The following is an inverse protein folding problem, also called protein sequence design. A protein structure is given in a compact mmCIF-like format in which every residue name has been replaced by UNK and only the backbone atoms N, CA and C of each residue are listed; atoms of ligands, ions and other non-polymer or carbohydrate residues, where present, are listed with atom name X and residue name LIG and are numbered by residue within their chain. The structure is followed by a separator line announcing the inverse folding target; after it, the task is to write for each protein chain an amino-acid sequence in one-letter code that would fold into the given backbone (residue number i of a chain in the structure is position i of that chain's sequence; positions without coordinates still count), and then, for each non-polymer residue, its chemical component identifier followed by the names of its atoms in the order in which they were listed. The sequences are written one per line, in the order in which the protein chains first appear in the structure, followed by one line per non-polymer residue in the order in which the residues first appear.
data_IF_223671350662
#
_entry.id   IF_223671350662
#
_cell.length_a   1.000
_cell.length_b   1.000
_cell.length_c   1.000
_cell.angle_alpha   90.00
_cell.angle_beta   90.00
_cell.angle_gamma   90.00
#
_symmetry.space_group_name_H-M   'P 1'
#
loop_
_entity.id
_entity.type
_entity.pdbx_description
1 polymer ?
#
# COMPACT_ATOMS: atom_id res chain seq x y z
N UNK A 1 -78.95 32.16 6.71
CA UNK A 1 -79.25 32.44 4.63
C UNK A 1 -77.83 32.96 4.83
N UNK A 2 -76.98 33.30 3.81
CA UNK A 2 -76.39 32.57 2.58
C UNK A 2 -75.12 31.96 3.37
N UNK A 3 -74.40 30.96 2.94
CA UNK A 3 -73.13 30.48 2.80
C UNK A 3 -72.92 30.68 0.76
N UNK A 4 -71.61 31.59 0.24
CA UNK A 4 -71.50 32.14 -0.66
C UNK A 4 -70.26 31.34 -0.98
N UNK A 5 -70.61 30.11 -1.92
CA UNK A 5 -69.55 28.93 -2.51
C UNK A 5 -68.96 29.94 -3.57
N UNK A 6 -66.98 30.57 -3.32
CA UNK A 6 -66.83 31.49 -4.53
C UNK A 6 -66.38 30.18 -5.64
N UNK A 7 -67.28 29.62 -6.28
CA UNK A 7 -66.93 28.63 -7.60
C UNK A 7 -65.91 29.28 -8.21
N UNK A 8 -64.72 29.27 -8.69
CA UNK A 8 -63.58 29.54 -8.88
C UNK A 8 -63.74 29.23 -10.44
N UNK A 9 -64.17 30.22 -11.61
CA UNK A 9 -64.50 29.43 -12.84
C UNK A 9 -62.88 29.56 -13.51
N UNK A 10 -62.69 28.09 -13.92
CA UNK A 10 -61.46 27.71 -14.86
C UNK A 10 -61.60 28.84 -16.39
N UNK A 11 -60.28 29.27 -16.69
CA UNK A 11 -60.34 30.11 -17.38
C UNK A 11 -60.14 28.74 -18.83
N UNK A 12 -60.94 29.30 -19.86
CA UNK A 12 -61.26 28.50 -21.22
C UNK A 12 -59.71 28.59 -22.10
N UNK A 13 -59.68 27.41 -22.24
CA UNK A 13 -58.29 26.98 -22.90
C UNK A 13 -57.35 25.90 -22.06
N UNK A 14 -57.27 25.40 -20.52
CA UNK A 14 -56.21 24.93 -19.98
C UNK A 14 -56.77 23.68 -20.30
N UNK A 15 -56.24 22.32 -20.84
CA UNK A 15 -56.78 21.10 -20.84
C UNK A 15 -56.61 20.10 -19.46
N UNK A 16 -57.59 20.12 -19.19
CA UNK A 16 -57.82 19.30 -18.26
C UNK A 16 -57.55 17.57 -18.47
N UNK A 17 -56.10 17.38 -18.03
CA UNK A 17 -55.25 15.93 -18.47
C UNK A 17 -54.06 16.31 -19.00
N UNK A 18 -53.45 17.28 -18.63
CA UNK A 18 -52.00 17.24 -19.06
C UNK A 18 -50.84 16.02 -19.28
N UNK A 19 -50.38 15.79 -20.19
CA UNK A 19 -49.85 15.09 -20.84
C UNK A 19 -48.06 14.50 -19.99
N UNK A 20 -48.44 15.32 -18.38
CA UNK A 20 -47.53 15.42 -17.33
C UNK A 20 -47.94 13.94 -16.19
N UNK A 21 -48.35 12.82 -17.00
CA UNK A 21 -48.33 11.93 -16.18
C UNK A 21 -46.94 11.24 -16.08
N UNK A 22 -46.18 11.73 -14.74
CA UNK A 22 -45.19 11.71 -14.18
C UNK A 22 -44.69 9.86 -15.11
N UNK A 23 -44.26 9.63 -15.73
CA UNK A 23 -44.06 8.11 -15.98
C UNK A 23 -42.63 8.41 -14.76
N UNK A 24 -43.47 7.40 -13.94
CA UNK A 24 -42.43 7.03 -12.42
C UNK A 24 -41.35 6.24 -13.39
N UNK A 25 -40.37 6.44 -13.83
CA UNK A 25 -38.93 5.52 -14.49
C UNK A 25 -38.74 5.10 -12.79
N UNK A 26 -39.17 4.61 -12.28
CA UNK A 26 -38.48 3.31 -11.14
C UNK A 26 -37.40 3.12 -12.02
N UNK A 27 -35.90 3.86 -11.72
CA UNK A 27 -34.65 4.22 -11.79
C UNK A 27 -34.32 2.90 -10.47
N UNK A 28 -33.45 1.74 -10.67
CA UNK A 28 -33.28 0.84 -9.46
C UNK A 28 -32.23 2.19 -8.76
N UNK A 29 -33.15 2.38 -7.44
CA UNK A 29 -32.56 3.26 -6.45
C UNK A 29 -31.09 2.75 -6.24
N UNK A 30 -30.41 3.36 -6.68
CA UNK A 30 -28.82 3.30 -5.80
C UNK A 30 -28.96 3.08 -4.42
N UNK A 31 -28.91 1.37 -4.10
CA UNK A 31 -29.40 1.73 -2.64
C UNK A 31 -27.65 1.97 -2.25
N UNK A 32 -27.12 2.66 -1.50
CA UNK A 32 -26.14 3.42 -0.61
C UNK A 32 -26.34 2.32 0.44
N UNK A 33 -25.82 1.12 0.03
CA UNK A 33 -25.34 -0.17 1.23
C UNK A 33 -24.16 1.01 2.61
N UNK A 34 -25.19 1.14 3.59
CA UNK A 34 -24.43 1.84 4.61
C UNK A 34 -22.98 0.74 5.05
N UNK A 35 -22.60 0.13 4.60
CA UNK A 35 -20.95 -0.87 4.29
C UNK A 35 -20.50 0.37 3.75
N UNK A 36 -19.16 0.71 4.71
CA UNK A 36 -18.25 1.80 4.32
C UNK A 36 -17.52 0.89 3.15
N UNK A 37 -17.45 0.66 2.30
CA UNK A 37 -16.45 0.43 1.52
C UNK A 37 -15.20 0.55 2.39
N UNK A 38 -15.02 -0.46 2.97
CA UNK A 38 -13.08 -0.86 4.02
C UNK A 38 -11.83 0.02 2.96
N UNK A 39 -12.07 1.17 2.56
CA UNK A 39 -10.56 1.62 1.45
C UNK A 39 -9.38 0.68 2.17
N UNK A 40 -9.13 -0.31 1.96
CA UNK A 40 -8.03 -0.97 1.88
C UNK A 40 -6.73 0.13 1.97
N UNK A 41 -6.18 0.58 2.92
CA UNK A 41 -5.21 1.16 3.31
C UNK A 41 -3.99 0.19 3.53
N UNK A 42 -2.72 1.12 3.03
CA UNK A 42 -1.18 0.58 3.49
C UNK A 42 -0.96 -0.11 4.79
N UNK A 43 -2.09 0.14 5.78
CA UNK A 43 -1.49 -0.24 7.43
C UNK A 43 -2.44 -2.21 7.26
N UNK A 44 -3.64 -2.12 6.27
CA UNK A 44 -4.03 -3.18 6.44
C UNK A 44 -3.48 -4.37 5.41
N UNK A 45 -2.93 -3.53 4.23
CA UNK A 45 -2.19 -4.34 3.49
C UNK A 45 -0.04 -4.99 4.25
N UNK A 46 0.04 -4.13 4.93
CA UNK A 46 0.81 -4.21 6.03
C UNK A 46 0.70 -5.16 7.02
N UNK A 47 -0.16 -5.23 7.88
CA UNK A 47 -1.10 -6.41 8.42
C UNK A 47 -1.03 -7.91 7.80
N UNK A 48 -1.84 -7.67 6.79
CA UNK A 48 -1.88 -8.81 5.65
C UNK A 48 -0.84 -9.74 5.25
N UNK A 49 0.48 -9.06 5.23
CA UNK A 49 1.71 -9.64 4.21
C UNK A 49 2.48 -10.09 5.66
N UNK A 50 2.16 -9.61 6.45
CA UNK A 50 3.03 -9.84 8.03
C UNK A 50 2.05 -10.61 8.86
N UNK A 51 0.88 -11.17 8.99
CA UNK A 51 0.39 -12.20 9.15
C UNK A 51 0.72 -13.49 8.43
N UNK A 52 0.95 -13.12 6.86
CA UNK A 52 1.17 -14.40 6.05
C UNK A 52 2.21 -14.91 5.93
N UNK A 53 3.85 -14.34 6.50
CA UNK A 53 4.78 -14.26 6.71
C UNK A 53 4.93 -15.41 8.26
N UNK A 54 4.79 -14.23 9.34
CA UNK A 54 4.93 -14.43 10.58
C UNK A 54 3.92 -15.59 11.18
N UNK A 55 2.49 -15.23 10.99
CA UNK A 55 1.02 -15.44 11.99
C UNK A 55 0.35 -14.06 12.37
N UNK A 56 -0.99 -14.74 12.73
CA UNK A 56 -1.59 -13.57 13.37
C UNK A 56 -0.70 -13.41 14.78
N UNK A 57 -0.25 -14.09 15.30
CA UNK A 57 -0.06 -13.65 16.57
C UNK A 57 1.79 -13.40 16.54
N UNK A 58 2.41 -13.05 15.81
CA UNK A 58 3.89 -12.53 15.38
C UNK A 58 3.86 -11.33 16.51
N UNK A 59 4.94 -11.44 17.40
CA UNK A 59 5.38 -10.23 17.98
C UNK A 59 6.55 -9.16 17.89
N UNK A 60 5.82 -8.12 17.56
CA UNK A 60 7.36 -7.44 17.26
C UNK A 60 7.99 -6.47 18.21
N UNK A 61 9.07 -6.57 17.73
CA UNK A 61 10.18 -5.88 18.78
C UNK A 61 10.66 -4.29 17.41
N UNK A 62 9.77 -3.08 18.14
CA UNK A 62 10.03 -1.88 17.20
C UNK A 62 11.89 -1.03 17.48
N UNK A 63 12.29 -0.64 17.02
CA UNK A 63 13.63 -0.10 17.27
C UNK A 63 13.51 1.11 16.38
N UNK A 64 14.10 2.32 16.88
CA UNK A 64 14.07 3.57 17.15
C UNK A 64 15.62 4.15 16.90
N UNK A 65 16.35 4.19 15.86
CA UNK A 65 17.60 4.45 15.69
C UNK A 65 17.92 5.84 16.10
N UNK A 66 18.97 6.33 17.41
CA UNK A 66 19.30 7.11 17.65
C UNK A 66 20.00 8.16 16.43
N UNK A 67 20.77 6.96 15.56
CA UNK A 67 21.89 7.78 14.85
C UNK A 67 21.38 7.05 13.54
N UNK A 68 22.40 7.42 12.15
CA UNK A 68 22.42 6.82 10.73
C UNK A 68 23.05 5.51 11.12
N UNK A 69 24.04 5.42 11.67
CA UNK A 69 25.30 4.68 12.34
C UNK A 69 24.51 3.00 12.79
N UNK A 70 23.73 3.81 13.89
CA UNK A 70 22.89 2.99 14.26
C UNK A 70 21.72 2.05 13.32
N UNK A 71 20.95 3.07 12.39
CA UNK A 71 20.46 2.31 11.70
C UNK A 71 21.18 1.29 10.67
N UNK A 72 21.77 1.75 10.05
CA UNK A 72 22.35 0.40 9.41
C UNK A 72 22.86 -0.57 9.99
N UNK A 73 23.41 -0.74 11.51
CA UNK A 73 23.09 -1.74 12.56
C UNK A 73 22.35 -2.51 12.46
N UNK A 74 21.19 -1.82 12.88
CA UNK A 74 19.54 -1.92 13.21
C UNK A 74 19.08 -3.42 11.63
N UNK A 75 19.42 -2.54 10.81
CA UNK A 75 19.10 -3.40 9.34
C UNK A 75 19.35 -4.65 9.35
N UNK A 76 21.05 -4.85 9.91
CA UNK A 76 21.26 -6.26 9.37
C UNK A 76 20.66 -7.11 10.78
N UNK A 77 20.09 -7.97 10.66
CA UNK A 77 19.68 -8.56 11.24
C UNK A 77 19.64 -10.83 11.15
N UNK A 78 20.91 -10.54 10.95
CA UNK A 78 21.31 -12.06 10.39
C UNK A 78 20.61 -13.27 11.26
N UNK A 79 20.53 -13.19 12.82
CA UNK A 79 20.52 -13.96 13.79
C UNK A 79 18.70 -14.02 13.82
N UNK A 80 18.10 -13.05 13.82
CA UNK A 80 17.21 -12.52 14.66
C UNK A 80 16.70 -12.20 15.71
N UNK A 81 15.87 -11.96 16.40
CA UNK A 81 15.88 -11.81 17.47
C UNK A 81 15.61 -12.28 18.95
N UNK A 82 15.83 -12.51 19.88
CA UNK A 82 15.10 -13.20 21.04
C UNK A 82 13.99 -13.35 21.06
N UNK A 83 13.54 -14.26 21.63
CA UNK A 83 11.76 -15.04 21.99
C UNK A 83 11.58 -15.10 20.06
N UNK A 84 12.00 -14.98 19.20
CA UNK A 84 11.54 -15.28 18.07
C UNK A 84 10.08 -13.87 17.39
N UNK A 85 11.11 -12.51 18.38
CA UNK A 85 10.36 -11.38 17.76
C UNK A 85 10.64 -11.04 16.47
N UNK A 86 9.84 -10.50 15.62
CA UNK A 86 10.09 -9.50 14.25
C UNK A 86 10.75 -8.15 14.53
N UNK A 87 11.77 -7.79 14.55
CA UNK A 87 12.72 -6.68 14.46
C UNK A 87 11.55 -5.45 13.70
N UNK A 88 11.14 -4.80 13.89
CA UNK A 88 10.92 -3.46 12.92
C UNK A 88 11.80 -2.23 13.12
N UNK A 89 12.51 -1.85 12.11
CA UNK A 89 13.14 -0.63 12.34
C UNK A 89 12.52 0.55 11.68
N UNK A 90 12.13 1.38 12.71
CA UNK A 90 11.62 3.02 12.27
C UNK A 90 12.71 3.24 12.12
N UNK A 91 12.29 4.25 10.28
CA UNK A 91 13.41 5.47 9.80
C UNK A 91 12.54 6.49 9.16
N UNK A 92 13.07 7.41 9.68
CA UNK A 92 12.60 9.23 9.56
C UNK A 92 14.05 9.76 9.45
N UNK A 93 13.46 10.94 9.09
CA UNK A 93 14.47 11.99 8.28
C UNK A 93 15.77 12.54 9.26
N UNK A 94 15.54 12.11 10.47
CA UNK A 94 17.02 12.21 11.46
C UNK A 94 18.00 10.86 11.90
N UNK A 95 17.40 9.57 11.74
CA UNK A 95 18.28 8.30 11.70
C UNK A 95 18.07 7.70 10.17
N UNK A 96 17.44 7.99 9.30
CA UNK A 96 17.64 7.63 7.93
C UNK A 96 18.75 7.70 7.33
N UNK A 97 20.17 6.95 7.20
CA UNK A 97 21.16 6.80 6.36
C UNK A 97 20.88 7.26 5.11
N UNK A 98 21.89 8.76 4.57
CA UNK A 98 21.86 9.58 3.59
C UNK A 98 22.65 8.22 2.94
N UNK A 99 22.01 8.01 1.22
CA UNK A 99 22.53 7.52 0.34
C UNK A 99 23.41 8.27 -0.60
N UNK A 100 24.29 8.20 -0.73
CA UNK A 100 25.31 8.82 -1.54
C UNK A 100 25.14 8.83 -3.15
N UNK A 101 25.24 9.12 -4.03
CA UNK A 101 24.85 9.28 -5.55
C UNK A 101 25.49 7.13 -5.46
N UNK A 102 24.89 6.44 -5.80
CA UNK A 102 25.31 4.82 -5.66
C UNK A 102 25.33 4.70 -4.36
N UNK A 103 25.52 5.06 -2.86
CA UNK A 103 25.41 3.74 -2.33
C UNK A 103 23.65 3.43 -2.15
N UNK A 104 23.90 2.17 -1.65
CA UNK A 104 22.84 1.24 -0.93
C UNK A 104 23.08 0.50 0.14
N UNK A 105 22.27 1.21 1.21
CA UNK A 105 22.16 0.86 2.49
C UNK A 105 21.55 -0.89 2.53
N UNK A 106 22.47 -1.86 3.45
CA UNK A 106 22.00 -3.17 3.27
C UNK A 106 20.90 -3.45 4.34
N UNK A 107 20.02 -3.96 4.06
CA UNK A 107 19.47 -4.76 4.53
C UNK A 107 19.72 -6.54 4.49
N UNK A 108 19.68 -6.75 6.07
CA UNK A 108 19.82 -8.87 6.17
C UNK A 108 18.74 -9.10 6.90
N UNK A 109 17.77 -9.56 6.39
CA UNK A 109 17.22 -10.50 6.99
C UNK A 109 17.27 -11.93 7.81
N UNK A 110 16.93 -12.65 8.99
CA UNK A 110 17.12 -13.24 9.82
C UNK A 110 17.37 -14.71 8.90
N UNK A 111 18.06 -15.62 9.07
CA UNK A 111 18.12 -16.72 8.26
C UNK A 111 17.34 -18.41 8.74
N UNK A 112 16.68 -17.33 9.81
CA UNK A 112 15.21 -18.36 10.24
C UNK A 112 14.20 -18.18 9.41
N UNK A 113 14.43 -17.47 8.22
CA UNK A 113 12.76 -16.77 7.46
C UNK A 113 12.01 -15.97 7.99
N UNK A 114 12.27 -15.58 9.02
CA UNK A 114 11.00 -14.86 9.83
C UNK A 114 11.53 -13.13 8.92
N UNK A 115 10.76 -12.44 8.50
CA UNK A 115 10.58 -11.46 7.61
C UNK A 115 11.74 -9.69 9.21
N UNK A 116 12.55 -9.08 8.42
CA UNK A 116 13.10 -7.98 8.98
C UNK A 116 12.04 -7.55 8.60
N UNK A 117 11.22 -6.20 8.76
CA UNK A 117 10.78 -5.21 9.19
C UNK A 117 11.76 -3.84 8.94
N UNK A 118 10.87 -3.15 8.30
CA UNK A 118 11.62 -1.57 7.59
C UNK A 118 10.73 -0.63 7.24
N UNK A 119 10.49 0.64 8.46
CA UNK A 119 8.96 1.56 8.14
C UNK A 119 10.00 2.90 7.74
N UNK A 120 9.65 2.94 6.21
CA UNK A 120 10.38 4.42 6.21
C UNK A 120 9.63 5.17 5.90
N UNK A 121 9.18 6.37 7.30
CA UNK A 121 7.99 7.38 7.86
C UNK A 121 8.92 8.56 7.29
N UNK A 122 10.05 8.75 6.55
CA UNK A 122 10.28 9.88 6.34
C UNK A 122 11.51 9.86 5.62
N UNK A 123 12.45 10.79 5.15
CA UNK A 123 13.89 10.37 4.24
C UNK A 123 14.02 9.66 2.76
N UNK A 124 15.24 9.82 2.50
CA UNK A 124 15.49 9.16 0.95
C UNK A 124 16.69 8.18 1.29
N UNK A 125 16.25 7.11 1.82
CA UNK A 125 17.09 5.56 2.09
C UNK A 125 17.13 5.11 0.37
N UNK A 126 18.16 4.64 0.00
CA UNK A 126 18.37 3.93 -1.34
C UNK A 126 18.45 2.44 -0.40
N UNK A 127 17.54 1.59 -0.29
CA UNK A 127 17.72 0.62 0.46
C UNK A 127 17.99 -0.96 -0.31
N UNK A 128 18.79 -1.78 0.23
CA UNK A 128 18.87 -2.80 -0.87
C UNK A 128 18.93 -3.80 0.63
N UNK A 129 18.01 -4.79 -0.63
CA UNK A 129 17.67 -6.58 0.43
C UNK A 129 18.40 -7.32 -0.20
N UNK A 130 20.13 -7.67 0.59
CA UNK A 130 20.98 -8.29 0.26
C UNK A 130 21.06 -9.87 0.67
N UNK A 131 19.71 -10.01 1.46
CA UNK A 131 19.23 -11.85 1.69
C UNK A 131 18.13 -11.86 2.74
N UNK A 132 17.55 -12.56 3.02
CA UNK A 132 16.44 -13.21 3.40
C UNK A 132 15.15 -12.57 3.48
N UNK A 133 13.88 -12.62 4.20
CA UNK A 133 12.80 -11.62 3.67
C UNK A 133 12.80 -10.42 4.62
N UNK A 134 12.29 -9.10 3.81
CA UNK A 134 12.13 -8.25 4.50
C UNK A 134 10.86 -7.82 3.85
N UNK A 135 10.11 -7.12 4.88
CA UNK A 135 8.91 -6.29 4.39
C UNK A 135 9.46 -4.33 4.38
N UNK A 136 9.47 -3.88 3.56
CA UNK A 136 9.51 -2.20 3.39
C UNK A 136 8.50 -1.73 3.32
N UNK A 137 8.41 -1.00 4.14
CA UNK A 137 7.21 -0.04 3.98
C UNK A 137 7.74 1.41 3.68
N UNK A 138 7.43 1.89 2.57
CA UNK A 138 7.84 3.15 1.80
C UNK A 138 6.80 4.22 1.71
N UNK A 139 6.29 4.51 3.64
CA UNK A 139 5.48 5.62 3.23
C UNK A 139 6.19 7.62 3.58
N UNK A 140 7.46 7.18 3.23
CA UNK A 140 7.78 8.44 2.77
C UNK A 140 7.52 9.41 1.25
N UNK A 141 7.37 10.66 1.37
CA UNK A 141 6.72 11.03 0.44
C UNK A 141 7.84 11.29 -0.82
N UNK A 142 9.09 11.02 -0.20
CA UNK A 142 10.20 11.52 -1.15
C UNK A 142 10.41 10.57 -2.15
N UNK A 143 10.95 10.57 -2.91
CA UNK A 143 11.37 9.70 -3.84
C UNK A 143 12.32 8.08 -3.26
N UNK A 144 11.64 6.57 -3.19
CA UNK A 144 12.26 6.36 -2.51
C UNK A 144 12.63 4.77 -3.39
N UNK A 145 13.83 4.17 -3.12
CA UNK A 145 14.64 3.56 -4.07
C UNK A 145 14.54 1.69 -2.92
N UNK A 146 14.64 0.87 -3.74
CA UNK A 146 14.67 -0.68 -2.97
C UNK A 146 15.20 -1.36 -3.81
N UNK A 147 16.66 -1.81 -3.79
CA UNK A 147 17.24 -2.92 -4.74
C UNK A 147 16.65 -4.18 -3.91
N UNK A 148 16.64 -5.22 -4.79
CA UNK A 148 16.25 -7.07 -3.69
C UNK A 148 17.18 -7.69 -4.87
N UNK A 149 18.08 -7.73 -4.01
CA UNK A 149 19.69 -8.91 -4.55
C UNK A 149 19.18 -10.52 -4.57
N UNK A 150 20.67 -10.68 -5.07
CA UNK A 150 20.03 -12.43 -5.98
C UNK A 150 19.72 -13.39 -4.05
N UNK A 151 18.90 -14.02 -4.29
CA UNK A 151 18.44 -15.05 -2.73
C UNK A 151 17.74 -14.24 -2.36
N UNK A 152 17.61 -13.02 -1.69
CA UNK A 152 16.40 -12.64 -1.28
C UNK A 152 15.20 -12.20 -1.65
N UNK A 153 14.15 -12.11 -0.62
CA UNK A 153 13.20 -11.43 -0.85
C UNK A 153 12.81 -10.33 -0.57
N UNK A 154 11.42 -9.33 -1.27
CA UNK A 154 11.57 -8.16 -0.69
C UNK A 154 9.62 -8.26 -0.83
N UNK A 155 8.94 -7.62 0.14
CA UNK A 155 7.49 -6.90 0.04
C UNK A 155 7.59 -5.56 0.33
N UNK A 156 7.85 -4.97 -1.17
CA UNK A 156 7.37 -3.52 -0.58
C UNK A 156 6.21 -3.14 -1.31
N UNK A 157 5.40 -2.12 0.17
CA UNK A 157 4.21 -1.74 0.38
C UNK A 157 4.54 -0.29 0.24
N UNK A 158 3.64 0.26 -0.72
CA UNK A 158 3.67 1.77 -0.88
C UNK A 158 2.39 2.44 -1.02
N UNK A 159 2.40 3.73 -0.47
CA UNK A 159 1.45 4.17 0.11
C UNK A 159 0.81 4.84 -1.56
N UNK A 160 -0.47 5.27 -1.62
CA UNK A 160 -1.14 5.16 -3.25
C UNK A 160 -0.34 6.33 -3.74
N UNK A 161 0.14 7.35 -3.49
CA UNK A 161 0.62 8.46 -4.49
C UNK A 161 2.10 8.50 -4.35
N UNK A 162 2.74 7.14 -3.23
CA UNK A 162 4.38 7.39 -3.63
C UNK A 162 5.32 7.25 -4.43
N UNK A 163 6.16 7.71 -4.94
CA UNK A 163 6.92 7.04 -6.12
C UNK A 163 7.75 6.13 -5.69
N UNK A 164 8.06 5.02 -5.95
CA UNK A 164 8.96 4.37 -5.62
C UNK A 164 9.53 3.07 -6.79
N UNK A 165 11.11 2.88 -6.93
CA UNK A 165 11.80 2.59 -7.97
C UNK A 165 12.27 1.54 -7.19
N UNK A 166 12.26 0.09 -7.69
CA UNK A 166 12.21 -0.68 -7.68
C UNK A 166 13.31 -1.94 -8.48
N UNK A 167 14.40 -2.20 -8.19
CA UNK A 167 15.51 -2.86 -9.20
C UNK A 167 15.49 -4.22 -8.60
N UNK A 168 15.54 -5.24 -9.10
CA UNK A 168 15.32 -6.76 -8.63
C UNK A 168 16.34 -7.61 -9.05
N UNK A 169 17.18 -7.94 -8.97
CA UNK A 169 18.77 -8.64 -9.09
C UNK A 169 18.15 -10.52 -9.61
N UNK A 170 18.35 -10.94 -11.01
CA UNK A 170 18.31 -12.01 -10.71
C UNK A 170 18.46 -13.06 -10.13
N UNK A 171 17.32 -13.58 -9.80
CA UNK A 171 17.43 -15.01 -8.56
C UNK A 171 17.09 -14.04 -7.60
N UNK A 172 16.66 -13.10 -7.09
CA UNK A 172 15.59 -11.94 -6.29
C UNK A 172 14.15 -12.39 -6.51
N UNK A 173 13.50 -11.92 -5.58
CA UNK A 173 12.04 -11.76 -5.55
C UNK A 173 11.15 -10.50 -4.91
N UNK A 174 10.50 -9.97 -5.66
CA UNK A 174 10.35 -8.42 -5.16
C UNK A 174 8.65 -8.62 -5.69
N UNK A 175 7.89 -8.12 -4.26
CA UNK A 175 6.57 -8.41 -4.27
C UNK A 175 5.93 -7.00 -4.13
N UNK A 176 5.41 -6.47 -4.89
CA UNK A 176 5.28 -4.53 -4.92
C UNK A 176 3.10 -4.42 -4.53
N UNK A 177 3.42 -3.80 -3.53
CA UNK A 177 2.08 -3.93 -2.85
C UNK A 177 1.70 -2.35 -2.49
N UNK A 178 0.42 -2.58 -2.97
CA UNK A 178 -0.33 -1.01 -3.13
C UNK A 178 -1.77 -0.70 -2.66
N UNK A 179 -2.34 0.01 -2.17
CA UNK A 179 -3.67 0.39 -2.36
C UNK A 179 -4.51 1.00 -3.63
N UNK A 180 -3.55 1.14 -4.54
CA UNK A 180 -3.68 2.06 -5.73
C UNK A 180 -2.85 1.49 -6.73
N UNK A 181 -3.54 1.20 -7.79
CA UNK A 181 -3.57 0.84 -9.10
C UNK A 181 -2.67 1.78 -9.86
N UNK A 182 -2.88 3.01 -9.45
CA UNK A 182 -2.85 4.23 -9.88
C UNK A 182 -1.00 4.27 -9.53
N UNK A 183 -0.83 4.23 -8.20
CA UNK A 183 0.99 4.18 -7.77
C UNK A 183 1.80 4.10 -8.78
N UNK A 184 2.26 5.19 -8.54
CA UNK A 184 3.89 5.22 -9.59
C UNK A 184 4.93 3.88 -9.19
N UNK A 185 5.01 3.09 -9.21
CA UNK A 185 6.11 1.80 -9.20
C UNK A 185 6.74 1.50 -10.10
N UNK A 186 8.04 1.81 -10.16
CA UNK A 186 8.48 1.26 -11.19
C UNK A 186 9.74 0.48 -10.97
N UNK A 187 9.51 -0.64 -11.16
CA UNK A 187 10.05 -2.19 -11.53
C UNK A 187 10.50 -1.86 -12.53
N UNK A 188 12.26 -2.76 -11.97
CA UNK A 188 13.62 -2.82 -13.17
C UNK A 188 14.05 -4.33 -12.84
N UNK A 189 15.09 -4.46 -13.91
CA UNK A 189 15.76 -5.57 -12.98
C UNK A 189 14.70 -7.23 -13.73
N UNK A 190 15.82 -8.14 -13.71
CA UNK A 190 15.92 -9.30 -14.31
C UNK A 190 15.26 -10.24 -13.15
N UNK A 191 14.68 -10.23 -11.86
CA UNK A 191 14.44 -11.09 -10.76
C UNK A 191 12.93 -10.74 -11.19
N UNK A 192 12.30 -12.10 -10.25
CA UNK A 192 10.93 -12.05 -10.04
C UNK A 192 10.18 -10.78 -9.48
N UNK A 193 9.15 -10.19 -9.96
CA UNK A 193 8.61 -9.03 -9.70
C UNK A 193 7.50 -9.71 -9.46
N UNK A 194 5.98 -9.30 -8.80
CA UNK A 194 4.85 -9.39 -8.25
C UNK A 194 4.15 -7.95 -8.25
N UNK A 195 3.05 -7.61 -8.75
CA UNK A 195 2.35 -7.03 -8.06
C UNK A 195 0.84 -7.36 -7.79
N UNK A 196 0.35 -6.63 -6.58
CA UNK A 196 -0.70 -6.81 -5.84
C UNK A 196 -1.64 -5.13 -5.10
N UNK A 197 -2.59 -4.93 -6.10
CA UNK A 197 -3.28 -4.13 -5.58
C UNK A 197 -4.45 -4.25 -5.10
N UNK A 198 -4.78 -3.41 -4.12
CA UNK A 198 -5.96 -3.12 -3.21
C UNK A 198 -6.85 -4.09 -2.39
N UNK A 199 -7.27 -5.23 -3.33
CA UNK A 199 -8.33 -6.21 -2.80
C UNK A 199 -7.76 -7.72 -3.72
N UNK A 200 -7.25 -7.52 -4.58
CA UNK A 200 -6.56 -9.08 -4.58
C UNK A 200 -5.28 -9.44 -3.79
N UNK A 201 -5.71 -11.02 -3.82
CA UNK A 201 -4.83 -11.80 -2.97
C UNK A 201 -3.94 -12.50 -4.54
N UNK A 202 -4.33 -12.44 -5.58
CA UNK A 202 -3.65 -12.59 -6.63
C UNK A 202 -2.68 -11.69 -6.59
N UNK A 203 -1.37 -12.33 -6.28
CA UNK A 203 0.17 -11.67 -6.91
C UNK A 203 0.18 -12.02 -8.72
N UNK A 204 0.09 -10.77 -9.33
CA UNK A 204 0.09 -10.93 -10.86
C UNK A 204 1.74 -10.84 -10.90
N UNK A 205 2.19 -11.95 -11.63
CA UNK A 205 3.26 -11.64 -12.45
C UNK A 205 3.64 -9.94 -12.96
N UNK A 206 4.84 -9.62 -12.71
CA UNK A 206 4.44 -8.26 -13.51
C UNK A 206 5.27 -8.66 -14.81
N UNK A 207 4.56 -8.08 -15.90
CA UNK A 207 5.22 -7.68 -16.81
C UNK A 207 5.10 -6.57 -17.69
N UNK A 208 6.84 -6.51 -18.06
CA UNK A 208 6.94 -4.96 -18.87
C UNK A 208 6.00 -4.40 -19.41
N UNK A 209 5.94 -3.69 -19.36
CA UNK A 209 5.19 -3.22 -21.14
C UNK A 209 5.81 -2.50 -21.95
N UNK A 210 6.17 -3.81 -23.19
CA UNK A 210 7.24 -3.50 -24.52
C UNK A 210 6.48 -2.11 -25.12
N UNK A 211 7.46 -1.15 -24.67
CA UNK A 211 7.22 0.05 -25.52
C UNK A 211 7.88 0.40 -26.79
#
# INVERSE_FOLDING_TARGET
MSMSTDTVRQPKGIPVGGQFAATIHAEPGIVLAGGRAEFVGERHLYQRELAALAGPDAVIEEKYPATKSEARRLLKNTRGETGRKIRVVRLDYSNAPDSELYERVEIVGPKDGRPIVVDVVSGLPRLKVMSGTAIVRMRSNWGNAVDVGQGAKAIIIAPAETKTTIECDKGGTAILVSPSAKNRLRPFGDGEIFVSTGTDTDRIPYERPVY
#
